data_IF_608523372308
#
_entry.id   IF_608523372308
#
_cell.length_a   1.000
_cell.length_b   1.000
_cell.length_c   1.000
_cell.angle_alpha   90.00
_cell.angle_beta   90.00
_cell.angle_gamma   90.00
#
_symmetry.space_group_name_H-M   'P 1'
#
loop_
_entity.id
_entity.type
_entity.pdbx_description
1 polymer ?
#
# COMPACT_ATOMS: atom_id res chain seq x y z
N UNK A 1 10.12 12.48 -7.91
CA UNK A 1 9.07 11.88 -8.04
C UNK A 1 8.24 11.58 -7.03
N UNK A 2 7.24 11.84 -7.47
CA UNK A 2 6.46 11.57 -5.96
C UNK A 2 6.16 9.87 -5.36
N UNK A 3 6.83 9.89 -4.22
CA UNK A 3 6.45 8.42 -3.88
C UNK A 3 5.06 8.00 -3.19
N UNK A 4 4.24 6.56 -3.19
CA UNK A 4 3.43 6.41 -3.17
C UNK A 4 3.23 5.48 -2.50
N UNK A 5 2.52 5.20 -0.90
CA UNK A 5 2.38 3.70 -0.37
C UNK A 5 1.24 2.94 -0.35
N UNK A 6 1.65 1.91 -1.13
CA UNK A 6 -0.26 0.70 -1.15
C UNK A 6 0.20 -0.19 0.15
N UNK A 7 -1.17 -0.12 0.72
CA UNK A 7 -0.80 -0.99 1.85
C UNK A 7 -2.78 -1.66 1.34
N UNK A 8 -2.70 -3.43 1.11
CA UNK A 8 -3.35 -4.14 0.92
C UNK A 8 -2.94 -5.36 0.96
N UNK A 9 -3.76 -6.19 1.56
CA UNK A 9 -3.73 -7.90 1.75
C UNK A 9 -3.46 -8.70 1.07
N UNK A 10 -3.71 -8.47 -0.60
CA UNK A 10 -3.96 -9.00 -1.60
C UNK A 10 -2.25 -8.49 -2.36
N UNK A 11 -2.10 -9.52 -2.66
CA UNK A 11 -0.62 -9.09 -3.29
C UNK A 11 -0.76 -8.82 -4.90
N UNK A 12 -1.90 -9.75 -5.64
CA UNK A 12 -1.96 -9.67 -6.91
C UNK A 12 -2.64 -7.95 -7.08
N UNK A 13 -3.29 -7.42 -6.24
CA UNK A 13 -3.97 -6.43 -6.52
C UNK A 13 -2.64 -5.13 -6.35
N UNK A 14 -1.07 -5.36 -5.54
CA UNK A 14 -0.62 -4.78 -5.14
C UNK A 14 0.05 -4.86 -6.06
N UNK A 15 0.23 -6.00 -6.94
CA UNK A 15 1.22 -6.05 -8.45
C UNK A 15 1.09 -5.09 -9.09
N UNK A 16 -0.91 -5.41 -9.24
CA UNK A 16 -1.35 -4.36 -10.56
C UNK A 16 -1.39 -3.04 -10.23
N UNK A 17 -1.49 -2.64 -9.22
CA UNK A 17 -1.83 -1.47 -9.01
C UNK A 17 -0.87 -0.63 -9.04
N UNK A 18 1.13 -1.17 -8.54
CA UNK A 18 2.26 -0.62 -8.80
C UNK A 18 2.85 -0.50 -9.60
N UNK A 19 2.19 -1.56 -10.67
CA UNK A 19 2.92 -1.46 -12.19
C UNK A 19 2.10 -0.65 -13.05
N UNK A 20 0.96 -0.53 -12.72
CA UNK A 20 0.05 1.03 -12.89
C UNK A 20 0.52 2.29 -13.36
N UNK A 21 1.12 2.61 -11.71
CA UNK A 21 1.59 3.63 -11.28
C UNK A 21 3.02 4.00 -11.39
N UNK A 22 3.54 3.51 -11.46
CA UNK A 22 5.07 3.17 -11.95
C UNK A 22 5.35 3.22 -13.26
N UNK A 23 4.27 2.67 -14.11
CA UNK A 23 3.88 3.33 -15.46
C UNK A 23 3.86 4.88 -15.60
N UNK A 24 3.00 5.37 -14.47
CA UNK A 24 3.11 6.95 -14.42
C UNK A 24 3.93 7.97 -14.29
N UNK A 25 5.13 7.15 -13.80
CA UNK A 25 6.08 7.83 -13.26
C UNK A 25 6.22 7.77 -11.62
N UNK A 26 5.56 7.21 -10.88
CA UNK A 26 5.40 7.35 -9.55
C UNK A 26 6.58 6.44 -9.01
N UNK A 27 7.03 6.45 -7.94
CA UNK A 27 7.66 5.13 -6.40
C UNK A 27 6.66 4.55 -5.76
N UNK A 28 6.87 3.62 -6.36
CA UNK A 28 5.92 2.94 -4.95
C UNK A 28 6.26 1.90 -4.37
N UNK A 29 5.72 1.79 -2.61
CA UNK A 29 5.79 1.75 -1.63
C UNK A 29 5.08 0.46 -1.86
N UNK A 30 5.24 -1.07 -1.44
CA UNK A 30 4.35 -1.62 -1.01
C UNK A 30 4.27 -2.71 -0.05
N UNK A 31 3.14 -2.98 0.92
CA UNK A 31 3.18 -3.66 2.32
C UNK A 31 1.87 -4.39 2.13
N UNK A 32 2.23 -5.49 2.73
CA UNK A 32 0.75 -6.69 3.08
C UNK A 32 0.36 -6.79 3.96
N UNK A 33 0.59 -5.56 5.11
CA UNK A 33 -0.14 -6.08 6.11
C UNK A 33 -0.03 -4.22 6.67
N UNK A 34 -0.92 -4.07 7.75
CA UNK A 34 -0.71 -2.47 8.81
C UNK A 34 0.79 -2.56 9.65
N UNK A 35 1.14 -3.58 9.81
CA UNK A 35 2.50 -3.21 11.18
C UNK A 35 3.50 -2.81 10.21
N UNK A 36 3.67 -3.62 8.90
CA UNK A 36 4.58 -3.28 8.17
C UNK A 36 4.95 -2.13 7.62
N UNK A 37 3.55 -1.79 7.57
CA UNK A 37 3.04 -0.42 6.69
C UNK A 37 3.37 0.51 7.53
N UNK A 38 3.13 0.87 8.68
CA UNK A 38 3.42 1.60 10.02
C UNK A 38 5.03 1.70 10.02
N UNK A 39 5.41 0.58 10.14
CA UNK A 39 7.23 0.62 10.09
C UNK A 39 7.72 1.09 9.06
N UNK A 40 7.66 0.72 7.91
CA UNK A 40 7.73 1.11 6.42
C UNK A 40 7.99 2.62 6.58
N UNK A 41 6.49 3.53 6.91
CA UNK A 41 6.25 4.74 6.52
C UNK A 41 6.86 5.65 7.67
N UNK A 42 7.41 5.14 9.00
CA UNK A 42 8.16 5.91 9.76
C UNK A 42 9.26 6.07 9.39
N UNK A 43 10.28 5.07 8.92
CA UNK A 43 11.59 5.22 8.39
C UNK A 43 11.59 5.72 6.92
N UNK A 44 10.70 5.57 5.72
CA UNK A 44 10.71 6.49 4.55
C UNK A 44 9.04 7.18 4.58
N UNK A 45 8.72 8.19 4.86
CA UNK A 45 7.16 8.77 4.48
C UNK A 45 7.36 8.84 3.49
N UNK A 46 5.99 8.51 2.50
CA UNK A 46 5.58 8.42 1.30
C UNK A 46 4.62 10.20 1.00
N UNK A 47 4.55 10.28 -0.01
CA UNK A 47 3.84 11.77 -0.43
C UNK A 47 2.53 11.44 -0.29
N UNK A 48 1.87 10.07 -0.52
CA UNK A 48 0.71 9.70 -0.49
C UNK A 48 0.71 8.46 -0.30
N UNK A 49 -0.01 7.72 0.95
CA UNK A 49 -0.52 6.41 1.33
C UNK A 49 -1.86 6.04 1.40
N UNK A 50 -2.17 4.66 0.28
CA UNK A 50 -3.17 4.29 -0.24
C UNK A 50 -3.19 2.95 0.67
N UNK A 51 -4.25 3.33 1.25
CA UNK A 51 -4.88 1.71 2.39
C UNK A 51 -6.14 1.03 2.19
N UNK A 52 -5.78 0.16 1.72
CA UNK A 52 -6.78 -1.13 0.99
C UNK A 52 -6.91 -2.53 2.01
N UNK A 53 -7.06 -2.03 3.15
CA UNK A 53 -6.94 -2.93 3.97
C UNK A 53 -8.70 -3.83 4.13
N UNK A 54 -8.42 -4.99 3.60
CA UNK A 54 -10.22 -5.52 3.99
C UNK A 54 -9.80 -6.22 5.18
N UNK A 55 -11.19 -5.16 6.25
CA UNK A 55 -10.99 -6.21 7.20
C UNK A 55 -11.83 -7.79 7.19
N UNK A 56 -12.09 -8.83 7.59
CA UNK A 56 -12.53 -9.48 7.28
C UNK A 56 -14.01 -9.29 8.89
N UNK A 57 -13.96 -9.06 9.40
CA UNK A 57 -15.09 -8.96 10.72
C UNK A 57 -15.86 -8.14 10.67
N UNK A 58 -16.11 -8.43 10.98
CA UNK A 58 -16.71 -8.07 10.86
C UNK A 58 -17.86 -8.07 11.92
N UNK A 59 -17.79 -8.34 11.73
CA UNK A 59 -18.63 -7.74 12.33
C UNK A 59 -19.31 -8.75 12.59
N UNK A 60 -19.47 -8.34 12.66
CA UNK A 60 -20.15 -8.73 12.17
C UNK A 60 -20.69 -9.11 12.98
N UNK A 61 -20.81 -8.74 12.40
CA UNK A 61 -21.26 -9.08 12.51
C UNK A 61 -21.33 -8.92 12.67
#
# INVERSE_FOLDING_TARGET
>A
MPTIALVDDDRNILTSVSIALEGEGYRVQTYTDGAAALDGLKQSPPDLAIFDIKMPRMDGM
#
